data_IF_089451741890
#
_entry.id   IF_089451741890
#
_cell.length_a   1.000
_cell.length_b   1.000
_cell.length_c   1.000
_cell.angle_alpha   90.00
_cell.angle_beta   90.00
_cell.angle_gamma   90.00
#
_symmetry.space_group_name_H-M   'P 1'
#
loop_
_entity.id
_entity.type
_entity.pdbx_description
1 polymer ?
#
# COMPACT_ATOMS: atom_id res chain seq x y z
N UNK A 1 15.92 14.56 -11.49
CA UNK A 1 15.22 13.49 -11.60
C UNK A 1 15.77 11.84 -12.62
N UNK A 2 16.86 12.52 -13.11
CA UNK A 2 17.10 11.49 -13.61
C UNK A 2 17.44 9.97 -12.30
N UNK A 3 17.46 10.30 -11.18
CA UNK A 3 17.54 9.09 -9.80
C UNK A 3 16.03 7.91 -9.69
N UNK A 4 14.95 9.13 -9.85
CA UNK A 4 13.89 9.09 -9.86
C UNK A 4 13.70 7.59 -10.64
N UNK A 5 13.88 8.16 -11.96
CA UNK A 5 13.48 7.23 -13.30
C UNK A 5 14.45 5.63 -12.97
N UNK A 6 15.73 6.38 -12.79
CA UNK A 6 16.40 5.36 -12.77
C UNK A 6 16.17 4.09 -11.57
N UNK A 7 15.62 4.87 -10.57
CA UNK A 7 15.25 3.66 -9.71
C UNK A 7 14.14 2.88 -9.40
N UNK A 8 13.10 3.45 -10.79
CA UNK A 8 11.44 2.99 -10.51
C UNK A 8 12.33 1.53 -11.73
N UNK A 9 13.31 1.70 -13.01
CA UNK A 9 13.85 1.02 -13.83
C UNK A 9 14.62 -0.11 -12.87
N UNK A 10 15.59 0.20 -12.20
CA UNK A 10 16.07 -1.06 -11.32
C UNK A 10 15.24 -1.81 -10.64
N UNK A 11 14.73 -0.93 -10.18
CA UNK A 11 13.12 -2.02 -9.06
C UNK A 11 12.83 -2.97 -9.83
N UNK A 12 12.13 -2.61 -11.39
CA UNK A 12 11.52 -3.65 -12.47
C UNK A 12 12.40 -4.20 -12.74
N UNK A 13 13.56 -3.92 -13.16
CA UNK A 13 14.44 -5.41 -13.68
C UNK A 13 14.81 -6.01 -12.34
N UNK A 14 14.78 -5.66 -11.34
CA UNK A 14 15.27 -6.85 -10.34
C UNK A 14 14.26 -7.55 -10.05
N UNK A 15 13.02 -6.86 -10.13
CA UNK A 15 11.83 -7.95 -9.81
C UNK A 15 11.76 -8.85 -10.39
N UNK A 16 11.70 -8.51 -12.52
CA UNK A 16 11.31 -9.19 -13.31
C UNK A 16 12.34 -10.34 -12.99
N UNK A 17 13.75 -10.37 -13.50
CA UNK A 17 14.83 -11.13 -13.52
C UNK A 17 15.15 -11.92 -12.41
N UNK A 18 14.73 -11.76 -10.48
CA UNK A 18 14.62 -12.39 -9.75
C UNK A 18 13.24 -13.30 -9.56
N UNK A 19 12.41 -12.77 -10.29
CA UNK A 19 11.13 -13.08 -10.03
C UNK A 19 10.94 -15.19 -10.18
N UNK A 20 11.32 -15.25 -11.76
CA UNK A 20 11.35 -16.68 -11.47
C UNK A 20 12.13 -17.75 -10.27
N UNK A 21 13.05 -17.13 -10.03
CA UNK A 21 14.17 -18.00 -9.33
C UNK A 21 13.45 -18.06 -7.93
N UNK A 22 12.98 -16.57 -7.39
CA UNK A 22 12.29 -16.50 -6.57
C UNK A 22 10.73 -17.31 -6.51
N UNK A 23 10.26 -17.65 -7.83
CA UNK A 23 8.95 -18.30 -7.80
C UNK A 23 9.15 -19.83 -7.22
N UNK A 24 10.48 -20.25 -8.14
CA UNK A 24 10.73 -21.59 -7.96
C UNK A 24 11.26 -21.99 -6.48
N UNK A 25 11.96 -21.16 -6.23
CA UNK A 25 11.84 -21.17 -4.84
C UNK A 25 11.12 -21.37 -3.42
N UNK A 26 9.87 -20.28 -3.61
CA UNK A 26 8.71 -20.46 -2.91
C UNK A 26 7.98 -22.45 -3.36
N UNK A 27 8.36 -22.58 -4.17
CA UNK A 27 7.56 -23.75 -5.50
C UNK A 27 8.26 -24.94 -4.33
N UNK A 28 9.49 -25.01 -3.89
CA UNK A 28 10.33 -25.80 -3.55
C UNK A 28 10.18 -25.90 -2.27
N UNK A 29 9.57 -24.68 -1.36
CA UNK A 29 9.68 -24.93 -0.04
C UNK A 29 8.19 -25.19 0.29
N UNK A 30 7.33 -25.66 -0.56
CA UNK A 30 5.84 -25.52 0.02
C UNK A 30 5.21 -24.18 0.07
N UNK A 31 5.54 -23.42 -0.22
CA UNK A 31 4.71 -22.32 0.64
C UNK A 31 3.62 -21.68 -0.25
N UNK A 32 3.00 -22.69 -0.46
CA UNK A 32 1.27 -22.33 -0.75
C UNK A 32 0.28 -21.95 0.22
N UNK A 33 -0.60 -21.37 -0.36
CA UNK A 33 -1.91 -20.54 0.36
C UNK A 33 -2.48 -21.78 0.52
N UNK A 34 -3.18 -21.47 2.02
CA UNK A 34 -4.01 -22.28 2.47
C UNK A 34 -5.26 -21.53 2.15
N UNK A 35 -6.06 -22.28 1.28
CA UNK A 35 -7.42 -21.79 1.23
C UNK A 35 -8.81 -21.87 1.80
N UNK A 36 -9.48 -21.01 2.05
CA UNK A 36 -10.73 -21.02 2.89
C UNK A 36 -11.54 -21.89 2.66
N UNK A 37 -11.60 -22.92 3.09
CA UNK A 37 -13.24 -23.96 2.74
C UNK A 37 -14.69 -23.46 2.15
N UNK A 38 -14.09 -22.03 3.02
CA UNK A 38 -15.84 -21.29 2.74
C UNK A 38 -15.91 -19.92 1.09
N UNK A 39 -14.65 -20.09 0.42
CA UNK A 39 -14.32 -19.13 -0.39
C UNK A 39 -15.10 -19.82 -1.69
N UNK A 40 -15.44 -18.99 -2.62
CA UNK A 40 -15.90 -19.35 -3.81
C UNK A 40 -14.73 -20.69 -4.58
N UNK A 41 -15.90 -21.81 -5.32
CA UNK A 41 -15.51 -22.47 -5.50
C UNK A 41 -14.17 -22.88 -6.82
N UNK A 42 -13.97 -21.71 -7.43
CA UNK A 42 -12.88 -21.07 -8.54
C UNK A 42 -11.74 -20.89 -7.85
N UNK A 43 -11.85 -20.77 -6.52
CA UNK A 43 -10.02 -20.71 -5.72
C UNK A 43 -9.50 -21.88 -5.14
N UNK A 44 -10.50 -22.93 -5.17
CA UNK A 44 -9.43 -24.44 -5.73
C UNK A 44 -8.60 -24.80 -6.55
N UNK A 45 -9.06 -23.99 -7.42
CA UNK A 45 -8.16 -24.11 -8.69
C UNK A 45 -6.59 -23.26 -8.70
N UNK A 46 -6.62 -22.53 -7.66
CA UNK A 46 -5.38 -21.70 -7.31
C UNK A 46 -4.45 -22.54 -6.19
N UNK A 47 -5.05 -23.27 -5.69
CA UNK A 47 -4.63 -24.51 -4.13
C UNK A 47 -2.97 -24.69 -4.85
N UNK A 48 -1.92 -24.41 -4.27
CA UNK A 48 -0.62 -24.77 -4.91
C UNK A 48 0.21 -23.17 -5.13
N UNK A 49 -0.78 -22.54 -5.73
CA UNK A 49 -0.20 -21.44 -5.93
C UNK A 49 1.28 -20.83 -5.12
N UNK A 50 2.08 -20.44 -5.07
CA UNK A 50 3.02 -20.15 -3.62
C UNK A 50 2.63 -18.43 -3.59
N UNK A 51 2.79 -17.91 -2.09
CA UNK A 51 2.73 -16.65 -1.54
C UNK A 51 3.78 -16.43 -0.86
N UNK A 52 3.85 -14.95 -0.45
CA UNK A 52 4.49 -14.19 0.14
C UNK A 52 5.69 -13.78 -1.12
N UNK A 53 4.90 -13.44 -2.36
CA UNK A 53 5.56 -12.71 -3.12
C UNK A 53 6.06 -11.30 -2.86
N UNK A 54 5.08 -10.65 -2.00
CA UNK A 54 5.35 -9.52 -1.58
C UNK A 54 7.20 -9.04 -0.98
N UNK A 55 7.53 -10.63 -0.52
CA UNK A 55 8.94 -10.12 -0.08
C UNK A 55 10.15 -10.03 -1.51
N UNK A 56 9.35 -10.44 -2.76
CA UNK A 56 10.29 -9.56 -3.91
C UNK A 56 9.87 -8.03 -4.37
N UNK A 57 8.96 -7.78 -3.95
CA UNK A 57 8.49 -6.44 -4.26
C UNK A 57 9.66 -5.67 -3.55
N UNK A 58 9.60 -6.14 -1.63
CA UNK A 58 10.21 -5.72 -0.96
C UNK A 58 12.59 -5.39 -0.91
N UNK A 59 12.26 -6.18 -1.43
CA UNK A 59 13.56 -6.70 -1.97
C UNK A 59 14.13 -5.83 -2.92
N UNK A 60 13.32 -5.35 -4.32
CA UNK A 60 13.65 -5.15 -5.31
C UNK A 60 13.54 -3.13 -5.05
N UNK A 61 12.59 -3.07 -4.24
CA UNK A 61 12.48 -1.57 -3.56
C UNK A 61 13.02 -1.18 -2.90
N UNK A 62 14.12 -1.88 -1.51
CA UNK A 62 14.88 -1.64 -1.16
C UNK A 62 16.38 -1.23 -1.63
N UNK A 63 16.70 -2.43 -2.36
CA UNK A 63 18.13 -2.28 -2.99
C UNK A 63 18.25 -0.77 -3.94
N UNK A 64 16.89 -0.63 -4.63
CA UNK A 64 16.95 0.31 -5.65
C UNK A 64 16.88 1.67 -4.85
N UNK A 65 15.77 2.16 -3.89
CA UNK A 65 16.13 3.44 -2.94
C UNK A 65 17.32 3.21 -2.20
N UNK A 66 17.75 2.05 -1.53
CA UNK A 66 19.45 2.50 -0.84
C UNK A 66 20.37 2.72 -2.07
N UNK A 67 20.36 2.04 -3.10
CA UNK A 67 21.34 2.62 -4.35
C UNK A 67 21.02 4.08 -4.53
N UNK A 68 20.50 4.85 -4.52
CA UNK A 68 19.93 6.10 -5.47
C UNK A 68 19.38 6.95 -4.55
N UNK A 69 19.40 6.91 -3.12
CA UNK A 69 18.37 8.06 -2.15
C UNK A 69 19.31 8.72 -1.68
N UNK A 70 18.90 9.94 -1.39
CA UNK A 70 20.14 10.96 -0.61
C UNK A 70 19.95 10.66 0.50
N UNK A 71 19.65 9.45 1.24
CA UNK A 71 19.09 8.93 2.90
C UNK A 71 18.22 10.17 4.11
N UNK A 72 17.84 11.32 3.24
CA UNK A 72 17.16 12.18 4.15
C UNK A 72 16.03 10.92 4.79
N UNK A 73 15.75 12.02 5.38
CA UNK A 73 14.86 11.26 6.61
C UNK A 73 13.27 11.16 6.34
N UNK A 74 12.79 11.75 5.15
CA UNK A 74 11.28 11.46 4.81
C UNK A 74 11.83 10.63 4.31
N UNK A 75 12.09 10.21 3.32
CA UNK A 75 12.32 8.73 2.52
C UNK A 75 12.91 7.73 3.50
N UNK A 76 13.45 7.68 4.22
CA UNK A 76 13.89 6.42 5.15
C UNK A 76 12.53 6.28 5.65
N UNK A 77 11.98 7.15 6.42
CA UNK A 77 10.42 6.94 7.00
C UNK A 77 9.53 6.02 6.48
N UNK A 78 9.75 6.92 5.04
CA UNK A 78 8.33 5.81 3.95
C UNK A 78 9.13 4.20 4.08
N UNK A 79 10.31 4.26 3.89
CA UNK A 79 10.89 3.43 3.40
C UNK A 79 10.54 2.16 4.99
N UNK A 80 11.16 2.67 5.95
CA UNK A 80 10.68 1.95 7.42
C UNK A 80 8.84 1.94 7.96
N UNK A 81 8.12 2.32 7.25
CA UNK A 81 6.88 2.35 7.22
C UNK A 81 6.71 1.02 6.43
N UNK A 82 7.25 1.14 5.10
CA UNK A 82 6.62 -0.15 4.34
C UNK A 82 7.38 -1.53 4.98
N UNK A 83 8.94 -1.56 5.74
CA UNK A 83 9.26 -2.69 5.67
C UNK A 83 8.16 -2.93 7.16
N UNK A 84 8.29 -2.22 8.34
CA UNK A 84 7.69 -2.63 9.05
C UNK A 84 6.67 -3.81 8.67
N UNK A 85 5.60 -2.44 8.13
CA UNK A 85 4.60 -2.94 7.68
C UNK A 85 4.22 -4.51 7.18
N UNK A 86 5.07 -4.57 5.92
CA UNK A 86 5.60 -5.63 5.40
C UNK A 86 6.52 -7.10 6.63
N UNK A 87 7.09 -7.04 7.66
CA UNK A 87 7.67 -7.50 8.42
C UNK A 87 6.32 -8.02 9.22
N UNK A 88 5.39 -7.17 9.49
CA UNK A 88 3.94 -7.77 10.28
C UNK A 88 3.70 -8.39 9.82
N UNK A 89 3.35 -7.97 8.36
CA UNK A 89 2.51 -8.93 7.45
C UNK A 89 3.20 -10.52 6.83
N UNK A 90 4.80 -9.85 6.94
CA UNK A 90 5.40 -11.82 6.59
C UNK A 90 5.34 -12.97 8.07
N UNK A 91 5.51 -11.88 9.39
CA UNK A 91 5.13 -12.81 10.20
C UNK A 91 3.85 -13.37 10.80
N UNK A 92 2.97 -12.95 10.17
CA UNK A 92 1.16 -13.49 9.39
C UNK A 92 1.76 -14.53 8.70
N UNK A 93 2.13 -14.25 7.33
CA UNK A 93 2.39 -15.46 6.77
C UNK A 93 3.19 -16.56 7.00
N UNK A 94 4.36 -16.01 7.36
CA UNK A 94 4.74 -17.12 8.26
C UNK A 94 4.32 -18.15 9.66
N UNK A 95 3.68 -17.61 10.29
CA UNK A 95 2.34 -18.00 11.11
C UNK A 95 1.77 -19.13 10.82
N UNK A 96 0.77 -18.42 9.91
CA UNK A 96 -0.11 -19.53 8.13
C UNK A 96 0.63 -20.58 8.00
N UNK A 97 1.63 -20.61 7.13
CA UNK A 97 2.57 -21.75 7.04
C UNK A 97 2.53 -22.28 8.10
N UNK A 98 3.96 -22.02 8.46
CA UNK A 98 4.25 -23.16 9.78
C UNK A 98 3.10 -23.95 10.42
N UNK A 99 2.01 -23.45 10.95
CA UNK A 99 1.23 -24.31 11.98
C UNK A 99 0.20 -24.87 10.57
N UNK A 100 0.10 -24.83 9.34
CA UNK A 100 -0.73 -25.15 8.44
C UNK A 100 -2.25 -25.17 8.81
N UNK A 101 -2.37 -23.38 9.12
CA UNK A 101 -3.72 -23.36 9.67
C UNK A 101 -3.98 -21.62 8.83
N UNK A 102 -5.35 -21.33 8.84
CA UNK A 102 -5.47 -20.09 7.71
C UNK A 102 -5.79 -18.63 8.85
N UNK A 103 -5.45 -19.27 10.07
CA UNK A 103 -5.65 -18.15 11.07
C UNK A 103 -3.96 -17.57 11.11
N UNK A 104 -3.28 -16.79 11.16
CA UNK A 104 -1.91 -16.11 11.23
C UNK A 104 -1.76 -15.50 12.42
N UNK A 105 -1.51 -14.11 12.15
CA UNK A 105 -1.07 -13.61 14.37
C UNK A 105 -2.58 -12.94 14.46
N UNK A 106 -2.42 -12.81 15.69
CA UNK A 106 -3.67 -12.33 16.08
C UNK A 106 -3.84 -11.15 16.24
N UNK A 107 -5.04 -10.45 16.56
CA UNK A 107 -5.28 -9.12 15.63
C UNK A 107 -4.92 -8.84 16.76
N UNK A 108 -4.67 -8.70 18.17
CA UNK A 108 -4.22 -8.29 19.09
C UNK A 108 -2.88 -7.68 19.19
N UNK A 109 -2.11 -8.54 18.86
CA UNK A 109 -0.54 -8.25 18.06
C UNK A 109 -0.34 -7.55 17.13
N UNK A 110 -1.48 -7.46 16.18
CA UNK A 110 -0.93 -7.18 14.79
C UNK A 110 -1.36 -5.11 15.13
N UNK A 111 -2.34 -5.25 16.05
CA UNK A 111 -2.78 -3.92 16.18
C UNK A 111 -1.52 -3.26 17.35
N UNK A 112 -1.08 -4.06 18.13
CA UNK A 112 -0.09 -3.65 19.21
C UNK A 112 1.34 -3.44 17.98
N UNK A 113 1.79 -4.11 17.24
CA UNK A 113 3.06 -3.96 16.02
C UNK A 113 2.97 -2.96 15.72
N UNK A 114 1.23 -2.42 15.02
CA UNK A 114 1.20 -1.15 13.94
C UNK A 114 1.16 0.07 14.98
N UNK A 115 0.03 -0.07 16.59
CA UNK A 115 0.32 1.12 17.29
C UNK A 115 1.79 1.47 17.44
N UNK A 116 3.34 0.35 17.61
CA UNK A 116 4.38 0.50 17.77
C UNK A 116 4.95 1.39 15.80
N UNK A 117 4.53 0.83 14.86
CA UNK A 117 5.16 1.52 14.03
C UNK A 117 4.57 2.93 13.82
N UNK A 118 3.56 3.53 13.97
CA UNK A 118 2.60 4.35 14.20
C UNK A 118 3.92 5.66 15.01
N UNK A 119 4.21 5.22 16.45
CA UNK A 119 4.58 5.68 17.56
C UNK A 119 5.98 6.16 16.80
N UNK A 120 6.46 5.23 16.02
CA UNK A 120 8.07 5.58 15.82
C UNK A 120 7.62 6.25 14.07
N UNK A 121 6.99 6.22 13.47
CA UNK A 121 6.73 7.20 12.60
C UNK A 121 6.16 8.43 13.11
N UNK A 122 5.54 8.57 13.71
CA UNK A 122 5.51 9.56 14.45
C UNK A 122 6.77 10.41 14.94
N UNK A 123 7.19 9.95 15.59
CA UNK A 123 8.78 10.10 16.11
C UNK A 123 9.36 10.59 15.11
N UNK A 124 9.59 9.82 13.95
CA UNK A 124 10.76 10.33 12.85
C UNK A 124 10.02 11.50 12.11
N UNK A 125 8.91 11.61 11.59
CA UNK A 125 7.97 12.64 11.40
C UNK A 125 8.43 13.72 11.97
N UNK A 126 8.40 13.97 13.03
CA UNK A 126 8.84 15.11 14.30
C UNK A 126 10.53 15.60 13.95
N UNK A 127 11.05 14.35 14.06
CA UNK A 127 12.79 14.85 13.45
C UNK A 127 12.83 15.19 12.24
N UNK A 128 11.90 14.67 11.31
CA UNK A 128 12.10 15.59 9.76
C UNK A 128 11.66 17.04 9.38
N UNK A 129 11.33 17.62 10.64
CA UNK A 129 10.70 18.72 11.00
C UNK A 129 9.56 19.17 10.13
N UNK A 130 8.57 18.55 9.99
CA UNK A 130 7.40 18.75 9.30
C UNK A 130 6.79 19.75 9.83
N UNK A 131 6.12 20.93 9.01
CA UNK A 131 5.30 21.86 9.18
C UNK A 131 4.16 21.33 9.46
N UNK A 132 3.61 22.14 10.56
CA UNK A 132 2.34 21.82 11.17
C UNK A 132 1.89 20.76 11.58
N UNK A 133 2.86 19.65 12.12
CA UNK A 133 3.35 18.21 12.78
C UNK A 133 2.09 17.89 12.87
N UNK A 134 1.22 18.38 14.02
CA UNK A 134 -0.11 17.83 14.61
C UNK A 134 -1.41 18.45 13.93
N UNK A 135 -1.36 18.88 12.87
CA UNK A 135 -2.72 19.24 11.87
C UNK A 135 -2.80 18.61 10.86
N UNK A 136 -3.79 18.54 9.90
CA UNK A 136 -4.38 17.94 9.27
C UNK A 136 -4.80 19.13 8.41
N UNK A 137 -4.86 19.03 6.91
CA UNK A 137 -5.30 19.74 6.47
C UNK A 137 -6.82 19.00 5.49
N UNK A 138 -8.34 19.58 5.65
CA UNK A 138 -9.08 19.20 5.17
C UNK A 138 -9.33 19.68 3.95
N UNK A 139 -9.36 18.43 3.24
CA UNK A 139 -9.22 18.68 1.32
C UNK A 139 -10.47 19.59 1.10
N UNK A 140 -10.30 20.67 -0.25
CA UNK A 140 -10.99 21.10 -0.45
C UNK A 140 -10.99 22.45 0.08
N UNK A 141 -10.27 22.92 1.29
CA UNK A 141 -10.57 24.26 2.19
C UNK A 141 -8.66 24.47 2.32
N UNK A 142 -8.78 25.60 3.08
CA UNK A 142 -7.61 26.26 3.59
C UNK A 142 -7.06 26.13 5.27
N UNK A 143 -8.52 25.52 5.81
CA UNK A 143 -8.24 25.19 7.06
C UNK A 143 -7.21 23.96 7.41
N UNK A 144 -7.03 23.82 8.69
CA UNK A 144 -5.93 22.75 9.15
C UNK A 144 -6.93 22.33 10.77
N UNK A 145 -7.19 21.54 10.76
CA UNK A 145 -7.76 20.84 12.45
C UNK A 145 -6.56 20.75 12.87
N UNK A 146 -6.87 21.74 13.84
CA UNK A 146 -5.41 21.03 14.97
C UNK A 146 -5.79 19.76 15.67
N UNK A 147 -5.33 18.90 15.95
CA UNK A 147 -5.65 17.60 16.46
C UNK A 147 -4.44 17.39 17.77
N UNK A 148 -3.62 17.85 18.20
CA UNK A 148 -3.00 18.10 18.81
C UNK A 148 -2.18 16.57 19.17
N UNK A 149 -2.00 16.35 20.67
CA UNK A 149 -1.35 14.64 20.51
C UNK A 149 -2.43 13.73 20.13
N UNK A 150 -4.07 14.27 19.67
CA UNK A 150 -4.45 13.12 19.06
C UNK A 150 -4.05 12.66 17.44
N UNK A 151 -3.21 13.47 17.27
CA UNK A 151 -3.22 13.05 15.58
C UNK A 151 -2.15 11.84 15.88
N UNK A 152 -1.24 11.35 17.04
CA UNK A 152 -0.53 10.04 16.52
C UNK A 152 -1.62 9.18 17.26
N UNK A 153 -2.58 8.83 17.59
CA UNK A 153 -3.71 8.39 17.29
C UNK A 153 -4.39 8.09 15.85
N UNK A 154 -4.44 9.26 15.33
CA UNK A 154 -4.90 9.53 14.16
C UNK A 154 -3.74 8.44 13.00
N UNK A 155 -2.67 9.10 13.01
CA UNK A 155 -1.41 8.24 11.91
C UNK A 155 -1.23 6.72 12.15
N UNK A 156 -2.04 6.09 13.58
CA UNK A 156 -1.95 4.83 13.75
C UNK A 156 -3.16 4.44 13.28
N UNK A 157 -4.45 5.20 12.60
CA UNK A 157 -5.37 4.69 12.10
C UNK A 157 -5.22 5.19 10.24
N UNK A 158 -4.38 5.82 10.29
CA UNK A 158 -3.88 5.74 8.84
C UNK A 158 -2.97 4.61 8.46
N UNK A 159 -2.28 4.47 9.38
CA UNK A 159 -1.14 3.42 8.86
C UNK A 159 -2.17 1.77 8.84
N UNK A 160 -2.81 1.61 9.91
CA UNK A 160 -3.74 0.31 10.51
C UNK A 160 -4.80 0.17 9.25
N UNK A 161 -5.49 1.15 8.78
CA UNK A 161 -6.65 1.39 7.98
C UNK A 161 -6.02 1.14 6.27
N UNK A 162 -4.90 2.01 6.29
CA UNK A 162 -4.03 1.21 4.80
C UNK A 162 -3.38 0.21 5.00
N UNK A 163 -3.03 -0.65 5.74
CA UNK A 163 -2.09 -1.48 5.55
C UNK A 163 -3.13 -3.31 5.60
N UNK A 164 -4.37 -2.79 6.74
CA UNK A 164 -5.41 -3.57 6.45
C UNK A 164 -5.94 -3.63 5.20
N UNK A 165 -6.78 -2.32 4.79
CA UNK A 165 -7.23 -2.21 3.70
C UNK A 165 -6.87 -2.72 2.31
N UNK A 166 -5.68 -2.52 1.72
CA UNK A 166 -4.51 -3.45 0.89
C UNK A 166 -4.74 -4.66 1.16
N UNK A 167 -4.89 -5.45 2.29
CA UNK A 167 -4.63 -6.72 2.59
C UNK A 167 -5.68 -7.17 2.04
N UNK A 168 -7.25 -6.30 3.02
CA UNK A 168 -8.64 -7.04 2.28
C UNK A 168 -8.78 -7.06 1.14
N UNK A 169 -8.01 -5.97 -0.14
CA UNK A 169 -7.99 -6.24 -1.53
C UNK A 169 -7.03 -7.33 -2.10
N UNK A 170 -6.49 -7.85 -1.67
CA UNK A 170 -5.30 -8.97 -2.40
C UNK A 170 -6.06 -10.50 -2.02
N UNK A 171 -7.20 -10.57 -2.65
CA UNK A 171 -8.20 -11.56 -2.42
C UNK A 171 -8.18 -12.12 -4.66
N UNK A 172 -7.90 -11.58 -5.56
CA UNK A 172 -8.36 -11.60 -6.80
C UNK A 172 -6.63 -11.08 -7.25
N UNK A 173 -6.27 -11.65 -8.51
CA UNK A 173 -5.19 -11.70 -9.00
C UNK A 173 -4.65 -10.55 -9.60
N UNK A 174 -3.78 -9.57 -9.44
CA UNK A 174 -3.38 -8.44 -9.77
C UNK A 174 -4.37 -7.38 -9.06
N UNK A 175 -5.74 -7.92 -8.37
CA UNK A 175 -6.19 -6.26 -8.03
C UNK A 175 -5.42 -5.86 -7.07
N UNK A 176 -4.87 -5.96 -6.09
CA UNK A 176 -4.23 -5.09 -4.92
C UNK A 176 -2.99 -4.55 -5.49
N UNK A 177 -2.33 -5.45 -6.01
CA UNK A 177 -0.93 -5.14 -6.81
C UNK A 177 -1.39 -3.58 -7.75
N UNK A 178 -2.05 -3.79 -8.82
CA UNK A 178 -2.10 -2.85 -9.71
C UNK A 178 -3.31 -1.62 -9.08
N UNK A 179 -3.86 -1.69 -8.28
CA UNK A 179 -4.02 -0.59 -7.67
C UNK A 179 -3.53 0.62 -6.52
N UNK A 180 -2.04 -0.45 -5.97
CA UNK A 180 -1.49 0.04 -5.34
C UNK A 180 -0.61 0.40 -6.52
N UNK A 181 0.09 0.00 -7.43
CA UNK A 181 0.54 0.92 -8.53
C UNK A 181 0.38 2.44 -9.01
N UNK A 182 -1.39 2.07 -9.17
CA UNK A 182 -2.06 3.30 -9.09
C UNK A 182 -1.66 4.36 -8.16
N UNK A 183 -2.10 4.08 -7.22
CA UNK A 183 -2.21 4.87 -5.93
C UNK A 183 -0.58 5.19 -5.63
N UNK A 184 0.37 4.74 -5.76
CA UNK A 184 1.96 5.16 -5.27
C UNK A 184 2.43 5.86 -6.79
N UNK A 185 1.88 6.06 -8.09
CA UNK A 185 2.02 6.36 -9.17
C UNK A 185 1.27 7.94 -8.80
N UNK A 186 0.55 7.92 -7.85
CA UNK A 186 -0.32 9.71 -7.57
C UNK A 186 0.72 10.12 -6.58
N UNK A 187 0.87 9.43 -5.47
CA UNK A 187 1.23 9.54 -4.66
C UNK A 187 3.27 10.47 -4.89
N UNK A 188 3.76 9.57 -6.17
CA UNK A 188 4.92 9.43 -6.58
C UNK A 188 4.98 11.11 -8.17
N UNK A 189 4.03 11.32 -8.45
CA UNK A 189 3.42 12.36 -8.93
C UNK A 189 3.77 13.43 -8.09
N UNK A 190 2.83 13.56 -6.96
CA UNK A 190 2.51 14.34 -5.81
C UNK A 190 4.12 14.74 -5.36
N UNK A 191 4.95 13.71 -5.17
CA UNK A 191 5.94 14.10 -4.42
C UNK A 191 7.10 14.81 -5.46
N UNK A 192 7.07 14.29 -6.66
CA UNK A 192 7.96 15.07 -7.91
C UNK A 192 7.98 16.60 -7.96
N UNK A 193 6.35 16.61 -7.88
CA UNK A 193 6.14 18.13 -8.39
C UNK A 193 6.49 19.29 -7.18
N UNK A 194 6.39 18.57 -6.26
CA UNK A 194 6.64 19.29 -4.36
C UNK A 194 8.30 19.60 -4.60
N UNK A 195 8.87 18.70 -5.46
CA UNK A 195 10.46 18.72 -5.43
C UNK A 195 10.65 19.43 -6.45
N UNK A 196 9.73 19.70 -7.46
CA UNK A 196 10.43 20.80 -9.14
C UNK A 196 9.89 22.15 -8.37
N UNK A 197 9.34 21.79 -7.64
CA UNK A 197 8.26 23.64 -6.78
C UNK A 197 9.03 23.95 -5.90
N UNK A 198 9.91 23.52 -5.12
CA UNK A 198 10.48 23.57 -4.14
C UNK A 198 11.98 24.20 -4.18
N UNK A 199 11.88 25.00 -5.49
CA UNK A 199 13.08 25.94 -5.80
C UNK A 199 13.31 25.88 -7.59
N UNK A 200 13.21 27.39 -7.63
CA UNK A 200 13.37 27.42 -9.28
C UNK A 200 14.85 26.91 -9.47
N UNK A 201 15.77 27.43 -9.07
CA UNK A 201 16.91 26.66 -9.48
C UNK A 201 17.23 25.13 -8.93
N UNK A 202 17.55 24.35 -9.87
CA UNK A 202 17.88 23.09 -9.59
C UNK A 202 18.89 22.33 -8.20
N UNK A 203 19.43 23.33 -8.61
CA UNK A 203 20.23 23.03 -6.90
C UNK A 203 20.24 23.45 -5.88
N UNK A 204 19.26 24.20 -5.63
CA UNK A 204 18.48 24.38 -4.26
C UNK A 204 17.28 23.89 -4.43
N UNK A 205 16.54 23.16 -4.46
CA UNK A 205 15.65 22.19 -4.49
C UNK A 205 16.25 21.07 -3.19
N UNK A 206 14.90 20.71 -3.12
CA UNK A 206 14.96 20.22 -1.19
C UNK A 206 14.87 18.48 -1.49
N UNK A 207 16.59 18.13 -1.13
CA UNK A 207 16.86 16.58 -1.21
C UNK A 207 15.38 15.73 -0.84
N UNK A 208 14.83 16.06 0.43
CA UNK A 208 14.01 15.58 1.18
C UNK A 208 12.59 14.88 0.71
N UNK A 209 12.35 15.92 -0.67
CA UNK A 209 10.82 15.98 -1.58
C UNK A 209 11.84 14.93 -2.47
N UNK A 210 12.99 14.92 -3.15
CA UNK A 210 13.26 14.03 -3.49
C UNK A 210 13.39 12.55 -3.24
N UNK A 211 14.01 12.38 -2.10
CA UNK A 211 13.79 10.96 -1.74
C UNK A 211 12.23 10.08 -1.63
N UNK A 212 11.67 11.15 -1.77
CA UNK A 212 10.51 10.67 -1.52
C UNK A 212 9.74 10.29 -2.98
N UNK A 213 10.07 11.28 -3.57
CA UNK A 213 9.83 10.40 -5.28
C UNK A 213 10.45 8.97 -5.71
N UNK A 214 11.57 9.12 -5.07
CA UNK A 214 12.73 7.90 -5.24
C UNK A 214 12.44 7.18 -5.02
N UNK A 215 11.97 6.43 -3.36
CA UNK A 215 10.92 5.95 -2.78
C UNK A 215 9.90 4.97 -3.58
N UNK A 216 8.77 6.56 -4.19
CA UNK A 216 7.60 5.68 -4.59
C UNK A 216 7.81 5.35 -6.23
N UNK A 217 8.79 5.97 -7.12
CA UNK A 217 9.47 5.10 -8.05
C UNK A 217 10.14 3.86 -7.75
N UNK A 218 11.06 3.71 -6.67
CA UNK A 218 11.33 2.05 -6.57
C UNK A 218 10.22 1.14 -6.18
N UNK A 219 9.21 1.70 -5.68
CA UNK A 219 8.26 0.78 -4.81
C UNK A 219 7.15 0.57 -6.55
N UNK A 220 6.80 1.36 -7.20
CA UNK A 220 6.20 1.12 -8.15
C UNK A 220 6.83 0.62 -9.24
N UNK A 221 7.88 0.57 -9.77
CA UNK A 221 8.76 -0.28 -10.38
C UNK A 221 8.39 -1.75 -9.53
N UNK A 222 9.04 -2.32 -8.88
CA UNK A 222 8.92 -3.33 -7.92
C UNK A 222 7.80 -4.21 -8.44
N UNK A 223 6.66 -3.18 -7.43
CA UNK A 223 5.60 -3.79 -7.91
C UNK A 223 5.11 -3.88 -9.18
N UNK A 224 5.41 -3.24 -10.31
CA UNK A 224 5.23 -3.75 -11.79
C UNK A 224 5.94 -4.26 -12.27
N UNK A 225 6.98 -4.81 -11.34
CA UNK A 225 7.42 -6.53 -11.76
C UNK A 225 7.06 -7.17 -10.92
N UNK A 226 6.98 -7.43 -10.25
CA UNK A 226 5.75 -8.22 -9.29
C UNK A 226 4.43 -8.38 -10.37
N UNK A 227 3.55 -7.48 -10.38
CA UNK A 227 2.28 -7.74 -11.55
C UNK A 227 2.74 -8.38 -12.64
N UNK A 228 3.95 -8.83 -12.85
CA UNK A 228 3.88 -9.31 -14.65
C UNK A 228 3.73 -10.59 -14.11
N UNK A 229 4.37 -11.26 -12.75
CA UNK A 229 3.58 -12.73 -12.63
C UNK A 229 2.58 -12.96 -11.38
N UNK A 230 2.22 -12.06 -11.22
CA UNK A 230 0.81 -11.66 -10.21
C UNK A 230 -0.48 -11.17 -11.10
N UNK A 231 -0.07 -11.33 -12.31
CA UNK A 231 -1.54 -11.01 -13.52
C UNK A 231 -1.72 -12.47 -14.27
N UNK A 232 -3.26 -12.40 -13.98
CA UNK A 232 -4.04 -13.52 -13.81
C UNK A 232 -3.80 -14.52 -15.15
N UNK A 233 -3.64 -15.59 -15.40
CA UNK A 233 -3.58 -16.44 -13.93
C UNK A 233 -2.42 -16.23 -13.34
N UNK A 234 -2.26 -16.00 -11.69
CA UNK A 234 -0.73 -15.93 -11.17
C UNK A 234 -0.22 -16.61 -10.85
N UNK A 235 1.13 -17.17 -11.17
CA UNK A 235 2.05 -17.64 -10.63
C UNK A 235 2.36 -17.57 -9.41
N UNK A 236 2.42 -16.33 -8.55
CA UNK A 236 2.72 -15.97 -7.35
C UNK A 236 1.88 -15.20 -6.59
N UNK A 237 1.31 -15.25 -5.52
CA UNK A 237 0.53 -14.64 -4.53
C UNK A 237 1.02 -13.34 -3.94
N UNK A 238 0.92 -12.24 -3.58
CA UNK A 238 1.66 -11.04 -2.95
C UNK A 238 1.50 -11.12 -1.32
N UNK A 239 0.62 -12.10 -0.67
CA UNK A 239 0.33 -12.11 0.64
C UNK A 239 0.36 -11.42 1.69
N UNK A 240 0.21 -11.64 2.62
CA UNK A 240 0.11 -10.51 3.87
C UNK A 240 1.42 -9.89 4.02
N UNK A 241 2.39 -10.10 3.83
CA UNK A 241 3.94 -10.09 3.34
C UNK A 241 3.85 -8.24 2.35
N UNK A 242 3.36 -8.64 1.59
CA UNK A 242 3.45 -7.39 0.26
C UNK A 242 1.98 -6.21 0.20
N UNK A 243 0.89 -6.73 0.44
CA UNK A 243 -0.57 -6.34 0.47
C UNK A 243 -0.19 -5.38 1.63
N UNK A 244 0.20 -5.58 3.29
CA UNK A 244 0.54 -4.69 4.37
C UNK A 244 1.86 -3.63 3.87
N UNK A 245 2.55 -4.20 3.36
CA UNK A 245 3.81 -3.20 3.06
C UNK A 245 3.18 -2.00 2.04
N UNK A 246 2.36 -2.35 0.81
CA UNK A 246 2.44 -1.52 0.23
C UNK A 246 1.10 -0.66 0.51
N UNK A 247 0.19 -1.02 1.61
CA UNK A 247 -0.58 -0.47 2.62
C UNK A 247 0.18 0.70 3.65
N UNK A 248 0.97 0.23 4.08
CA UNK A 248 1.93 1.20 5.25
C UNK A 248 2.62 2.01 3.95
N UNK A 249 3.49 1.78 2.42
CA UNK A 249 3.93 3.16 1.88
C UNK A 249 2.92 3.52 1.36
N UNK A 250 1.86 3.69 1.43
CA UNK A 250 0.94 4.62 0.92
C UNK A 250 0.44 5.50 2.18
N UNK A 251 0.76 4.91 3.33
CA UNK A 251 0.10 5.83 4.76
C UNK A 251 1.79 6.77 4.94
N UNK A 252 2.66 6.39 4.66
CA UNK A 252 4.15 6.66 4.82
C UNK A 252 3.91 7.96 4.21
N UNK A 253 3.52 7.98 2.77
CA UNK A 253 3.49 9.12 1.99
C UNK A 253 2.42 10.35 2.21
N UNK A 254 1.44 9.43 2.93
CA UNK A 254 0.48 10.27 3.20
C UNK A 254 0.90 11.26 4.42
N UNK A 255 1.62 10.62 5.58
CA UNK A 255 2.04 11.01 6.73
C UNK A 255 3.14 11.74 6.00
N UNK A 256 4.47 11.59 5.29
CA UNK A 256 5.32 12.31 5.41
C UNK A 256 4.53 13.62 4.25
N UNK A 257 4.12 13.73 3.65
CA UNK A 257 3.78 14.73 2.64
C UNK A 257 2.28 15.46 3.08
N UNK A 258 1.95 15.38 4.73
CA UNK A 258 0.85 16.34 5.30
C UNK A 258 -0.37 15.85 4.52
N UNK A 259 -0.64 14.89 3.72
CA UNK A 259 -1.66 14.71 2.46
C UNK A 259 -2.44 13.46 3.66
N UNK A 260 -2.95 13.46 4.53
CA UNK A 260 -3.38 12.15 5.25
C UNK A 260 -4.84 11.79 4.73
N UNK A 261 -5.33 13.30 5.02
CA UNK A 261 -7.02 12.75 4.23
C UNK A 261 -6.93 12.78 2.89
N UNK A 262 -6.34 12.80 1.85
CA UNK A 262 -6.46 12.56 0.60
C UNK A 262 -6.13 11.10 0.35
N UNK A 263 -5.27 10.29 1.43
CA UNK A 263 -5.29 8.57 1.33
C UNK A 263 -6.84 8.70 0.94
N UNK A 264 -8.07 8.95 1.65
CA UNK A 264 -9.96 8.62 1.36
C UNK A 264 -9.80 8.66 -0.10
N UNK A 265 -9.37 9.31 -0.90
CA UNK A 265 -9.15 9.66 -1.93
C UNK A 265 -8.32 8.20 -2.75
N UNK A 266 -7.13 8.68 -2.79
CA UNK A 266 -5.77 7.88 -3.53
C UNK A 266 -5.90 6.58 -2.87
N UNK A 267 -6.49 5.74 -1.75
CA UNK A 267 -6.65 4.52 -1.17
C UNK A 267 -7.82 4.25 -1.02
N UNK A 268 -8.87 5.08 -2.31
CA UNK A 268 -10.55 4.76 -1.73
C UNK A 268 -10.52 3.54 -2.19
N UNK A 269 -10.36 3.10 -3.18
CA UNK A 269 -10.57 1.22 -3.48
C UNK A 269 -10.31 0.31 -2.16
N UNK A 270 -9.03 0.79 -1.52
CA UNK A 270 -9.25 0.07 -0.05
C UNK A 270 -10.10 0.54 0.98
N UNK A 271 -10.19 1.41 0.85
CA UNK A 271 -11.64 2.35 2.01
C UNK A 271 -13.15 1.49 1.83
N UNK A 272 -13.17 1.54 0.38
CA UNK A 272 -14.37 1.02 -0.10
C UNK A 272 -14.53 -0.52 0.33
N UNK A 273 -13.13 -1.77 0.41
CA UNK A 273 -12.73 -3.05 0.86
C UNK A 273 -13.36 -2.97 2.24
N UNK A 274 -12.52 -2.36 2.71
CA UNK A 274 -12.75 -2.36 4.49
C UNK A 274 -13.75 -1.66 4.83
N UNK A 275 -14.88 -0.88 4.06
CA UNK A 275 -16.24 -0.48 4.46
C UNK A 275 -17.03 -1.62 4.50
N UNK A 276 -17.11 -2.07 3.19
CA UNK A 276 -17.64 -3.09 2.82
C UNK A 276 -17.72 -4.22 4.12
N UNK A 277 -17.03 -4.62 4.52
CA UNK A 277 -16.40 -5.55 5.52
C UNK A 277 -17.20 -5.32 6.88
N UNK A 278 -16.53 -3.46 7.22
CA UNK A 278 -17.21 -2.92 8.73
C UNK A 278 -19.09 -3.22 8.70
N UNK A 279 -19.41 -2.86 7.08
CA UNK A 279 -20.93 -2.37 7.50
C UNK A 279 -21.65 -3.96 7.29
N UNK A 280 -20.71 -4.88 6.62
CA UNK A 280 -21.66 -6.33 6.38
C UNK A 280 -21.64 -7.20 8.13
N UNK A 281 -20.34 -6.94 8.54
CA UNK A 281 -20.10 -7.48 10.20
C UNK A 281 -20.96 -6.83 11.15
N UNK A 282 -21.11 -5.51 10.99
CA UNK A 282 -22.10 -4.48 11.91
C UNK A 282 -23.98 -4.96 11.67
N UNK A 283 -24.21 -4.68 10.27
CA UNK A 283 -25.13 -5.23 9.93
C UNK A 283 -25.51 -6.73 10.37
N UNK A 284 -24.68 -7.46 10.01
CA UNK A 284 -25.10 -8.97 10.41
C UNK A 284 -24.99 -9.40 11.45
N UNK A 285 -24.33 -8.49 12.57
CA UNK A 285 -24.36 -8.72 14.29
C UNK A 285 -25.62 -8.10 14.90
N UNK A 286 -26.16 -6.86 14.52
CA UNK A 286 -26.81 -6.13 15.09
C UNK A 286 -28.60 -6.19 14.46
N UNK A 287 -28.54 -6.72 12.97
CA UNK A 287 -29.95 -6.82 12.16
C UNK A 287 -30.03 -7.87 11.89
N UNK A 288 -28.84 -9.00 11.91
CA UNK A 288 -29.17 -10.36 11.04
C UNK A 288 -29.12 -10.22 9.69
N UNK A 289 -28.79 -9.41 9.12
CA UNK A 289 -29.19 -9.20 7.63
C UNK A 289 -27.51 -9.06 7.01
N UNK A 290 -27.52 -9.51 5.96
CA UNK A 290 -26.19 -9.31 4.64
C UNK A 290 -26.71 -8.01 3.84
N UNK A 291 -25.76 -7.09 3.56
CA UNK A 291 -26.26 -6.00 3.08
C UNK A 291 -25.02 -6.35 1.41
N UNK A 292 -24.17 -7.12 1.35
CA UNK A 292 -23.28 -8.09 0.35
C UNK A 292 -23.62 -9.14 0.76
N UNK A 293 -23.24 -9.76 -0.87
CA UNK A 293 -23.73 -11.50 -0.56
C UNK A 293 -22.08 -11.64 -0.05
N UNK A 294 -21.15 -11.28 -0.45
CA UNK A 294 -19.97 -11.64 0.30
C UNK A 294 -19.22 -10.52 -0.13
N UNK A 295 -18.17 -10.49 1.39
CA UNK A 295 -17.32 -9.23 1.49
C UNK A 295 -15.92 -10.37 1.58
N UNK A 296 -14.82 -9.40 1.24
CA UNK A 296 -14.67 -7.80 1.10
C UNK A 296 -15.23 -7.54 -0.43
N UNK A 297 -15.44 -6.23 -0.67
CA UNK A 297 -16.61 -6.17 -1.94
C UNK A 297 -16.40 -6.73 -3.25
N UNK A 298 -15.07 -7.22 -3.66
CA UNK A 298 -15.19 -7.44 -5.00
C UNK A 298 -15.63 -9.50 -5.30
N UNK A 299 -15.45 -9.65 -4.05
CA UNK A 299 -15.81 -10.78 -3.44
C UNK A 299 -17.71 -10.86 -3.95
N UNK A 300 -18.25 -9.64 -3.39
CA UNK A 300 -19.84 -9.67 -4.17
C UNK A 300 -20.42 -9.59 -5.41
N UNK A 301 -18.81 -9.09 -6.20
CA UNK A 301 -18.98 -9.35 -7.54
C UNK A 301 -18.80 -10.55 -8.38
N UNK A 302 -18.01 -11.15 -7.57
CA UNK A 302 -17.89 -12.85 -8.14
C UNK A 302 -19.12 -14.04 -8.15
N UNK A 303 -19.36 -13.26 -6.73
CA UNK A 303 -21.09 -14.04 -6.48
C UNK A 303 -21.92 -13.70 -7.62
N UNK A 304 -21.64 -12.27 -8.26
CA UNK A 304 -22.61 -12.45 -9.19
C UNK A 304 -21.98 -12.72 -10.78
N UNK A 305 -21.10 -13.61 -10.25
CA UNK A 305 -20.82 -14.30 -11.88
C UNK A 305 -19.88 -13.34 -12.74
N UNK A 306 -19.53 -12.14 -12.52
CA UNK A 306 -17.77 -11.28 -12.92
C UNK A 306 -17.11 -12.07 -12.85
N UNK A 307 -16.22 -11.95 -14.04
CA UNK A 307 -15.04 -12.81 -14.71
C UNK A 307 -14.29 -11.94 -13.37
N UNK A 308 -12.91 -12.86 -12.56
CA UNK A 308 -11.91 -11.95 -12.30
C UNK A 308 -11.09 -10.85 -12.83
N UNK A 309 -10.81 -10.55 -14.50
CA UNK A 309 -10.42 -9.65 -14.69
C UNK A 309 -11.11 -8.43 -14.95
N UNK A 310 -12.52 -8.91 -15.46
CA UNK A 310 -13.57 -7.96 -15.44
C UNK A 310 -13.58 -6.91 -13.66
N UNK A 311 -13.30 -7.87 -13.00
CA UNK A 311 -13.36 -7.36 -11.86
C UNK A 311 -11.61 -5.95 -11.42
N UNK A 312 -11.14 -6.61 -11.79
CA UNK A 312 -10.05 -6.39 -11.92
C UNK A 312 -9.82 -4.58 -12.68
N UNK A 313 -9.68 -4.96 -13.52
CA UNK A 313 -9.79 -3.63 -14.79
C UNK A 313 -10.92 -3.03 -14.19
N UNK A 314 -11.85 -3.26 -13.81
CA UNK A 314 -13.35 -2.36 -13.41
C UNK A 314 -12.75 -1.46 -12.07
N UNK A 315 -11.79 -2.24 -11.22
CA UNK A 315 -11.36 -1.77 -9.82
C UNK A 315 -10.08 -0.72 -10.24
N UNK A 316 -9.12 -0.94 -10.76
CA UNK A 316 -7.98 -0.17 -11.54
C UNK A 316 -8.83 1.30 -12.49
N UNK A 317 -10.42 1.25 -13.23
CA UNK A 317 -10.53 2.24 -13.50
C UNK A 317 -10.79 3.15 -12.26
N UNK A 318 -11.74 2.33 -11.33
CA UNK A 318 -12.33 3.40 -10.31
C UNK A 318 -11.01 3.96 -9.34
N UNK A 319 -9.92 3.02 -9.46
CA UNK A 319 -8.53 3.21 -8.39
C UNK A 319 -7.92 4.82 -8.90
N UNK A 320 -8.15 4.79 -10.42
CA UNK A 320 -7.55 5.77 -11.59
C UNK A 320 -8.22 7.14 -11.12
N UNK A 321 -10.06 6.52 -11.17
CA UNK A 321 -10.81 7.83 -10.98
C UNK A 321 -10.22 8.44 -9.64
N UNK A 322 -10.43 7.74 -8.58
CA UNK A 322 -10.35 8.53 -7.17
C UNK A 322 -8.89 9.05 -7.03
N UNK A 323 -7.91 8.47 -7.55
CA UNK A 323 -6.77 9.39 -7.68
C UNK A 323 -6.78 10.43 -8.57
N UNK A 324 -7.00 10.46 -9.60
CA UNK A 324 -6.96 11.68 -10.04
C UNK A 324 -7.43 12.62 -9.18
N UNK A 325 -8.84 12.38 -8.83
CA UNK A 325 -9.20 13.68 -7.73
C UNK A 325 -8.85 13.97 -6.57
N UNK A 326 -8.15 12.78 -6.45
CA UNK A 326 -6.56 13.21 -4.90
C UNK A 326 -6.02 14.21 -5.48
N UNK A 327 -5.42 13.71 -6.53
CA UNK A 327 -4.03 14.39 -7.21
C UNK A 327 -5.01 16.09 -7.72
N UNK A 328 -6.34 16.13 -8.14
CA UNK A 328 -6.81 17.64 -8.37
C UNK A 328 -6.60 17.83 -6.73
N UNK A 329 -7.05 17.76 -5.96
CA UNK A 329 -7.91 18.48 -4.08
C UNK A 329 -5.78 18.40 -4.36
N UNK A 330 -5.05 17.71 -4.21
CA UNK A 330 -4.07 18.47 -3.56
C UNK A 330 -3.22 19.55 -4.62
N UNK A 331 -3.24 19.11 -5.75
CA UNK A 331 -2.95 20.61 -7.00
C UNK A 331 -3.11 21.77 -6.66
N UNK A 332 -4.67 21.48 -6.18
CA UNK A 332 -5.82 22.64 -5.58
C UNK A 332 -5.14 23.39 -4.27
N UNK A 333 -4.91 22.52 -3.40
CA UNK A 333 -5.10 23.30 -2.04
C UNK A 333 -3.48 22.59 -1.32
N UNK A 334 -2.96 21.76 -2.04
CA UNK A 334 -1.47 21.23 -0.59
C UNK A 334 0.02 21.45 -1.31
N UNK A 335 -0.40 21.76 -3.06
CA UNK A 335 1.16 22.49 -3.47
C UNK A 335 0.95 24.08 -3.25
N UNK A 336 2.69 24.34 -2.75
CA UNK A 336 2.63 25.24 -2.37
C UNK A 336 2.91 26.19 -3.90
N UNK A 337 2.54 27.90 -3.38
CA UNK A 337 3.02 28.46 -4.70
C UNK A 337 4.47 28.01 -5.08
N UNK A 338 4.83 28.62 -6.43
CA UNK A 338 6.18 28.41 -6.79
C UNK A 338 6.98 29.74 -6.14
N UNK A 339 8.09 29.24 -5.86
CA UNK A 339 8.91 30.19 -4.78
C UNK A 339 10.34 30.49 -6.05
#
# INVERSE_FOLDING_TARGET
>A
MTRVLIAGIVAGVISIAAGPRFIDFLRRKELGQQIREEGPERHVAKKGTPTAGGILILLAATIAFIALSKYELTGLTVLFVTLACGAIGFADDFIKFTHKRSLGLSGRWKILLLACVAAITGYLAHRAGLSHLTSVLIPGTSYRLPLGPLWYVFIFLVIAGAANGVNLSDGLDGLAAGTAIISLFTFTTMAVLTFIRSARTPSLRSPDKLDLAIAGAALIGAAVGFLWYNAFPAEVFMGDTGAMALGGAMAGFAIMMKAELLLLFIGGVYLIEALSVIIQVLTFKYLGRRVFLMTPIHHHFEMKAWSETKIMVRFWIVAGVLCSVGFALFYLYYLPPRV
#
